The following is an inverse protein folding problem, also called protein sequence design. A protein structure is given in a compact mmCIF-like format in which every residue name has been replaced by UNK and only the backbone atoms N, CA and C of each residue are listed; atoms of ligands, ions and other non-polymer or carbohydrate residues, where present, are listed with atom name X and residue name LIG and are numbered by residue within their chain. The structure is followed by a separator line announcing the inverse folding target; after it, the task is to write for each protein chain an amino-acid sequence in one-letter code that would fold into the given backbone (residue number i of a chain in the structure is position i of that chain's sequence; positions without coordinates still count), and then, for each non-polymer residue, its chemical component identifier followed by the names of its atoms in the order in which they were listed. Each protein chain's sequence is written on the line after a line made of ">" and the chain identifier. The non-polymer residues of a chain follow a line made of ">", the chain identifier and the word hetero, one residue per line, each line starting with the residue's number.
data_IF_470010424543
#
_entry.id   IF_470010424543
#
_cell.length_a   1.000
_cell.length_b   1.000
_cell.length_c   1.000
_cell.angle_alpha   90.00
_cell.angle_beta   90.00
_cell.angle_gamma   90.00
#
_symmetry.space_group_name_H-M   'P 1'
#
loop_
_entity.id
_entity.type
_entity.pdbx_description
1 polymer ?
#
# COMPACT_ATOMS: atom_id res chain seq x y z
N UNK A 1 17.76 17.26 -17.47
CA UNK A 1 16.32 16.53 -17.62
C UNK A 1 16.11 15.83 -16.15
N UNK A 2 15.36 15.69 -16.11
CA UNK A 2 14.64 15.08 -14.29
C UNK A 2 14.52 13.69 -14.76
N UNK A 3 15.68 12.60 -14.49
CA UNK A 3 15.18 11.14 -14.87
C UNK A 3 13.84 10.53 -14.50
N UNK A 4 12.75 10.90 -15.15
CA UNK A 4 11.37 10.88 -15.08
C UNK A 4 11.22 8.97 -14.76
N UNK A 5 11.60 8.40 -15.51
CA UNK A 5 12.00 6.64 -15.18
C UNK A 5 12.22 6.09 -14.34
N UNK A 6 12.77 7.04 -12.99
CA UNK A 6 13.06 6.32 -12.00
C UNK A 6 11.41 6.21 -10.92
N UNK A 7 10.46 7.27 -11.14
CA UNK A 7 9.85 7.15 -10.70
C UNK A 7 8.90 5.59 -10.70
N UNK A 8 8.58 5.11 -12.17
CA UNK A 8 7.96 3.50 -12.45
C UNK A 8 8.76 2.78 -12.08
N UNK A 9 10.55 3.06 -11.46
CA UNK A 9 11.27 1.94 -11.00
C UNK A 9 11.22 1.77 -10.08
N UNK A 10 10.77 2.37 -9.09
CA UNK A 10 10.52 2.40 -7.81
C UNK A 10 9.90 2.23 -7.19
N UNK A 11 8.47 2.31 -8.15
CA UNK A 11 6.90 1.51 -8.02
C UNK A 11 7.14 0.35 -8.24
N UNK A 12 7.44 -0.14 -9.09
CA UNK A 12 7.47 -1.57 -9.37
C UNK A 12 8.56 -1.91 -8.23
N UNK A 13 9.68 -1.41 -8.06
CA UNK A 13 10.46 -2.19 -6.86
C UNK A 13 9.30 -2.38 -5.22
N UNK A 14 9.15 -1.60 -5.11
CA UNK A 14 8.27 -1.37 -4.12
C UNK A 14 6.68 -2.23 -4.31
N UNK A 15 6.24 -2.99 -5.04
CA UNK A 15 5.04 -3.43 -5.45
C UNK A 15 6.05 -5.04 -4.98
N UNK A 16 6.78 -5.12 -5.81
CA UNK A 16 7.65 -6.32 -5.71
C UNK A 16 7.95 -6.77 -3.78
N UNK A 17 8.51 -5.61 -3.14
CA UNK A 17 8.56 -5.75 -1.79
C UNK A 17 7.02 -5.87 -0.96
N UNK A 18 5.87 -5.17 -1.67
CA UNK A 18 4.44 -5.16 -0.81
C UNK A 18 4.11 -6.85 -1.45
N UNK A 19 4.29 -7.04 -2.45
CA UNK A 19 4.00 -8.57 -2.35
C UNK A 19 5.05 -9.86 -1.16
N UNK A 20 6.30 -9.79 -1.42
CA UNK A 20 6.97 -10.46 -0.43
C UNK A 20 6.08 -9.86 1.19
N UNK A 21 6.09 -8.54 1.41
CA UNK A 21 5.69 -8.60 2.45
C UNK A 21 4.43 -8.71 3.52
N UNK A 22 3.20 -8.70 2.22
CA UNK A 22 2.30 -9.24 1.99
C UNK A 22 1.76 -10.96 2.51
N UNK A 23 2.70 -11.56 1.86
CA UNK A 23 2.97 -12.67 2.04
C UNK A 23 3.14 -12.92 3.75
N UNK A 24 4.06 -12.64 4.15
CA UNK A 24 4.77 -12.53 5.71
C UNK A 24 3.90 -12.19 6.19
N UNK A 25 2.81 -11.14 6.27
CA UNK A 25 1.65 -10.48 7.32
C UNK A 25 0.74 -11.25 7.25
N UNK A 26 0.15 -12.23 6.14
CA UNK A 26 -0.57 -12.97 5.80
C UNK A 26 -0.53 -14.28 6.62
N UNK A 27 0.55 -14.89 6.47
CA UNK A 27 1.11 -16.16 7.35
C UNK A 27 1.13 -15.71 9.35
N UNK A 28 1.39 -14.48 9.13
CA UNK A 28 1.91 -14.28 10.65
C UNK A 28 0.53 -14.08 11.30
N UNK A 29 -0.52 -13.42 10.56
CA UNK A 29 -1.63 -12.86 11.25
C UNK A 29 -2.79 -13.43 11.37
N UNK A 30 -2.96 -13.96 9.60
CA UNK A 30 -4.04 -14.61 9.03
C UNK A 30 -3.84 -16.30 8.84
N UNK A 31 -2.89 -17.12 9.14
CA UNK A 31 -2.24 -17.85 10.23
C UNK A 31 -2.72 -19.20 8.32
N UNK A 32 -2.85 -18.11 7.38
CA UNK A 32 -3.33 -18.59 5.88
C UNK A 32 -2.25 -19.32 5.03
N UNK A 33 -2.73 -19.89 4.06
CA UNK A 33 -2.18 -20.29 3.21
C UNK A 33 -1.01 -19.49 2.51
N UNK A 34 -0.05 -19.46 2.42
CA UNK A 34 1.24 -18.18 1.91
C UNK A 34 0.82 -18.08 0.20
N UNK A 35 0.35 -19.41 -0.22
CA UNK A 35 0.24 -18.86 -1.97
C UNK A 35 -1.08 -18.54 -2.38
N UNK A 36 -1.95 -17.63 -2.89
CA UNK A 36 -2.75 -17.40 -3.81
C UNK A 36 -2.42 -16.39 -4.65
N UNK A 37 -3.06 -16.87 -5.59
CA UNK A 37 -3.19 -16.06 -7.23
C UNK A 37 -3.51 -14.57 -6.56
N UNK A 38 -2.59 -13.87 -7.33
CA UNK A 38 -3.35 -12.28 -6.92
C UNK A 38 -4.57 -11.94 -7.84
N UNK A 39 -5.29 -11.34 -6.80
CA UNK A 39 -6.84 -10.96 -6.91
C UNK A 39 -7.18 -10.14 -6.78
N UNK A 40 -8.40 -9.78 -7.28
CA UNK A 40 -8.84 -8.28 -7.17
C UNK A 40 -8.79 -7.44 -6.04
N UNK A 41 -8.73 -8.20 -4.58
CA UNK A 41 -7.78 -7.17 -3.75
C UNK A 41 -6.23 -7.37 -3.52
N UNK A 42 -5.58 -7.85 -4.53
CA UNK A 42 -4.63 -7.75 -4.53
C UNK A 42 -4.00 -6.43 -5.37
N UNK A 43 -5.20 -6.39 -6.69
CA UNK A 43 -5.05 -5.58 -7.73
C UNK A 43 -5.88 -3.58 -7.01
N UNK A 44 -6.81 -3.94 -5.97
CA UNK A 44 -7.00 -2.74 -5.19
C UNK A 44 -6.12 -2.75 -4.85
N UNK A 45 -4.92 -3.48 -3.84
CA UNK A 45 -4.11 -2.74 -3.38
C UNK A 45 -2.70 -2.01 -3.94
N UNK A 46 -2.41 -2.71 -5.11
CA UNK A 46 -1.57 -1.63 -6.22
C UNK A 46 -2.15 -0.86 -6.85
N UNK A 47 -3.29 -0.58 -6.84
CA UNK A 47 -4.15 0.97 -7.29
C UNK A 47 -3.94 1.85 -6.76
N UNK A 48 -3.86 1.68 -4.87
CA UNK A 48 -4.32 1.97 -3.67
C UNK A 48 -2.47 3.07 -3.67
N UNK A 49 -1.98 2.23 -3.36
CA UNK A 49 -0.48 2.45 -3.59
C UNK A 49 0.12 3.44 -4.86
N UNK A 50 -0.66 3.04 -6.22
CA UNK A 50 -0.63 3.37 -6.75
C UNK A 50 -0.86 5.35 -6.96
N UNK A 51 -2.05 5.94 -6.15
CA UNK A 51 -3.03 6.82 -5.58
C UNK A 51 -1.61 7.48 -4.83
N UNK A 52 -1.63 6.70 -3.75
CA UNK A 52 -0.74 7.54 -2.48
C UNK A 52 0.25 8.21 -3.58
N UNK A 53 1.16 6.95 -4.16
CA UNK A 53 2.45 7.19 -4.56
C UNK A 53 2.83 8.79 -5.57
N UNK A 54 1.56 8.06 -6.57
CA UNK A 54 1.03 9.57 -7.59
C UNK A 54 1.35 11.07 -6.57
N UNK A 55 -0.05 11.08 -5.68
CA UNK A 55 -0.38 12.05 -5.24
C UNK A 55 1.19 12.75 -4.35
N UNK A 56 2.07 11.39 -3.36
CA UNK A 56 2.64 12.06 -2.54
C UNK A 56 4.22 12.59 -3.31
N UNK A 57 4.80 11.86 -4.55
CA UNK A 57 5.47 12.46 -5.56
C UNK A 57 5.17 13.69 -5.88
N UNK A 58 3.91 14.10 -6.53
CA UNK A 58 3.45 15.19 -6.73
C UNK A 58 3.20 16.32 -5.71
N UNK A 59 3.76 16.13 -4.24
CA UNK A 59 3.50 16.91 -3.43
C UNK A 59 2.53 17.12 -2.13
N UNK A 60 1.03 16.45 -2.95
CA UNK A 60 -0.14 16.44 -2.30
C UNK A 60 -0.33 15.44 -1.09
N UNK A 61 -0.10 15.85 -0.12
CA UNK A 61 -0.29 15.04 1.03
C UNK A 61 -1.23 15.11 1.60
N UNK A 62 -2.64 15.60 1.35
CA UNK A 62 -3.87 15.36 0.98
C UNK A 62 -4.13 13.78 0.94
N UNK A 63 -3.33 13.45 -0.17
CA UNK A 63 -3.66 11.86 -0.01
C UNK A 63 -3.73 10.98 0.10
N UNK A 64 -3.22 11.13 1.73
CA UNK A 64 -3.05 10.40 2.72
C UNK A 64 -4.24 10.17 4.00
N UNK A 65 -5.43 11.61 4.10
CA UNK A 65 -6.36 11.99 4.44
C UNK A 65 -7.25 11.44 3.66
N UNK A 66 -7.55 11.14 2.40
CA UNK A 66 -8.57 10.55 1.37
C UNK A 66 -8.40 9.09 1.65
N UNK A 67 -6.58 8.72 1.64
CA UNK A 67 -6.72 7.30 1.73
C UNK A 67 -7.37 6.48 3.08
N UNK A 68 -7.01 7.16 4.32
CA UNK A 68 -7.97 7.25 5.55
C UNK A 68 -9.77 6.96 5.36
N UNK A 69 -9.69 8.36 4.98
CA UNK A 69 -11.03 8.20 4.92
C UNK A 69 -11.87 7.30 4.07
N UNK A 70 -11.65 6.77 3.06
CA UNK A 70 -11.81 5.97 2.15
C UNK A 70 -12.20 4.80 2.69
N UNK A 71 -10.54 4.05 3.01
CA UNK A 71 -10.73 2.93 4.40
C UNK A 71 -11.51 3.21 5.34
N UNK A 72 -11.90 4.02 6.16
CA UNK A 72 -13.02 4.15 7.01
C UNK A 72 -13.99 3.73 6.32
N UNK A 73 -14.77 5.26 5.61
CA UNK A 73 -15.74 4.76 4.36
C UNK A 73 -16.20 3.44 3.93
N UNK A 74 -15.24 2.25 3.62
CA UNK A 74 -15.73 1.38 3.53
C UNK A 74 -16.12 -0.17 4.35
N UNK A 75 -15.52 0.49 5.41
CA UNK A 75 -16.00 -0.15 6.81
C UNK A 75 -16.69 -0.34 7.92
N UNK A 76 -18.08 0.93 7.35
CA UNK A 76 -18.60 1.09 8.31
C UNK A 76 -19.62 0.68 7.98
N UNK A 77 -19.86 -0.56 7.23
CA UNK A 77 -21.03 -1.58 6.90
C UNK A 77 -20.58 -2.57 7.26
N UNK A 78 -19.59 -2.88 7.90
CA UNK A 78 -19.07 -4.66 7.90
C UNK A 78 -18.72 -4.90 9.19
N UNK A 79 -19.18 -4.06 10.53
CA UNK A 79 -18.72 -4.72 11.46
C UNK A 79 -19.15 -6.07 12.59
N UNK A 80 -20.12 -6.59 11.65
CA UNK A 80 -20.49 -8.08 12.13
C UNK A 80 -19.20 -9.24 11.74
N UNK A 81 -18.55 -9.49 13.00
CA UNK A 81 -17.84 -10.70 13.20
C UNK A 81 -16.32 -11.13 12.10
N UNK A 82 -15.29 -10.60 13.50
CA UNK A 82 -13.99 -11.26 13.54
C UNK A 82 -13.16 -10.09 14.14
N UNK A 83 -12.75 -10.13 14.92
CA UNK A 83 -11.25 -9.87 15.61
C UNK A 83 -10.24 -9.36 14.98
N UNK A 84 -9.84 -10.92 14.56
CA UNK A 84 -8.95 -11.01 13.67
C UNK A 84 -8.82 -10.56 11.86
N UNK A 85 -9.63 -10.59 11.62
CA UNK A 85 -10.05 -9.80 10.72
C UNK A 85 -9.47 -8.31 10.16
N UNK A 86 -10.26 -8.03 11.75
CA UNK A 86 -9.89 -6.32 11.53
C UNK A 86 -8.76 -5.73 12.46
N UNK A 87 -7.71 -6.91 12.96
CA UNK A 87 -6.73 -6.51 13.18
C UNK A 87 -5.36 -6.64 12.13
N UNK A 88 -5.63 -7.84 11.04
CA UNK A 88 -5.17 -7.82 9.72
C UNK A 88 -5.22 -6.48 9.10
N UNK A 89 -6.37 -6.37 9.04
CA UNK A 89 -7.23 -5.31 7.58
C UNK A 89 -6.17 -3.74 8.39
N UNK A 90 -6.29 -3.48 9.28
CA UNK A 90 -5.46 -2.23 9.88
C UNK A 90 -3.91 -2.16 10.00
N UNK A 91 -3.14 -3.45 9.87
CA UNK A 91 -1.86 -3.51 9.75
C UNK A 91 -2.01 -3.23 8.62
N UNK A 92 -2.33 -4.10 7.54
CA UNK A 92 -2.59 -4.03 6.55
C UNK A 92 -2.18 -3.00 5.37
N UNK A 93 -3.45 -1.95 6.15
CA UNK A 93 -3.66 -0.79 5.02
C UNK A 93 -2.21 -0.07 5.81
N UNK A 94 -1.87 -0.20 6.97
CA UNK A 94 -0.85 0.84 7.65
C UNK A 94 0.55 0.33 6.94
N UNK A 95 1.07 -0.80 6.26
CA UNK A 95 1.78 -1.30 5.86
C UNK A 95 2.16 -0.50 4.29
N UNK A 96 0.65 -0.88 3.81
CA UNK A 96 0.33 -0.45 2.69
C UNK A 96 1.02 1.04 2.16
N UNK A 97 0.15 2.23 3.04
CA UNK A 97 0.28 3.24 3.56
C UNK A 97 1.78 3.70 3.66
N UNK A 98 2.92 2.71 4.49
CA UNK A 98 4.13 3.13 4.59
C UNK A 98 5.08 2.69 3.40
N UNK A 99 4.47 1.73 2.96
CA UNK A 99 5.56 1.36 1.54
C UNK A 99 5.19 2.59 0.68
N UNK A 100 4.24 3.02 -0.02
CA UNK A 100 3.89 4.09 -0.77
C UNK A 100 4.45 5.50 -0.28
N UNK A 101 4.62 5.74 1.52
CA UNK A 101 5.33 6.95 1.52
C UNK A 101 6.90 6.54 1.34
N UNK A 102 7.52 5.41 1.85
CA UNK A 102 8.59 5.30 1.52
C UNK A 102 9.45 5.28 0.33
N UNK A 103 8.49 4.39 -0.36
CA UNK A 103 9.15 4.77 -2.29
C UNK A 103 8.45 6.23 -2.85
N UNK A 104 7.92 7.27 -2.56
CA UNK A 104 7.76 8.53 -2.30
C UNK A 104 9.25 9.57 -2.03
N UNK A 105 9.88 9.29 -0.89
CA UNK A 105 10.90 9.69 -0.23
C UNK A 105 12.36 9.14 -0.48
N UNK A 106 11.98 7.47 -1.53
CA UNK A 106 13.38 7.60 -2.41
C UNK A 106 13.42 8.34 -3.84
N UNK A 107 12.29 8.18 -4.06
CA UNK A 107 12.34 9.07 -5.76
C UNK A 107 13.01 10.72 -4.78
N UNK A 108 12.54 11.20 -3.85
CA UNK A 108 12.07 12.31 -3.56
C UNK A 108 14.18 12.66 -3.46
N UNK A 109 15.30 11.10 -2.39
CA UNK A 109 16.19 11.44 -2.75
C UNK A 109 17.08 11.13 -3.77
N UNK A 110 16.58 10.19 -4.62
CA UNK A 110 17.42 9.71 -5.82
C UNK A 110 17.19 10.90 -7.13
N UNK A 111 16.24 11.98 -7.17
CA UNK A 111 16.62 13.15 -7.85
C UNK A 111 16.98 14.20 -6.90
N UNK A 112 17.21 14.21 -6.14
CA UNK A 112 18.07 14.87 -5.38
C UNK A 112 19.48 14.72 -5.50
N UNK A 113 20.35 13.86 -6.02
CA UNK A 113 21.14 13.42 -6.24
C UNK A 113 21.12 13.49 -7.65
#
# INVERSE_FOLDING_TARGET
>A
MRPILIYPVVFVAGELLAVLLFLVLRRSVAGAAVFKKPDIETFKGILERLVLFTGLTGGYSTVLVMFGALKLGTRLHDETDKIVSNNYFLIGNLLSAFIAIADAIICGWLLKV
#
